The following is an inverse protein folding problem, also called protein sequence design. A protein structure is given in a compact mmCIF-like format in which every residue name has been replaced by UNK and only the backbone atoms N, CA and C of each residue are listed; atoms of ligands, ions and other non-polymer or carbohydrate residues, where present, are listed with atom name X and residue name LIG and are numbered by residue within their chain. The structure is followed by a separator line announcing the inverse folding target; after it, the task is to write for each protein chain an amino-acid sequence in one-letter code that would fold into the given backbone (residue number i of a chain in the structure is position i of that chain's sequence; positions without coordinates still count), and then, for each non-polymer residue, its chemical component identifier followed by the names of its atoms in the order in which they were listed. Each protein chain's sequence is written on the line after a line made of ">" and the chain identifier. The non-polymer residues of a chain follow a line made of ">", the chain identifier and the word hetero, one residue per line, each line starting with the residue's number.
data_IF_397520306118
#
_entry.id   IF_397520306118
#
_cell.length_a   1.000
_cell.length_b   1.000
_cell.length_c   1.000
_cell.angle_alpha   90.00
_cell.angle_beta   90.00
_cell.angle_gamma   90.00
#
_symmetry.space_group_name_H-M   'P 1'
#
loop_
_entity.id
_entity.type
_entity.pdbx_description
1 polymer ?
#
# COMPACT_ATOMS: atom_id res chain seq x y z
N UNK A 1 -3.16 -17.47 12.39
CA UNK A 1 -2.67 -17.95 11.34
C UNK A 1 -1.87 -16.91 10.74
N UNK A 2 -0.55 -17.19 10.10
CA UNK A 2 -0.13 -16.30 9.50
C UNK A 2 0.18 -16.10 7.95
N UNK A 3 0.04 -15.06 7.68
CA UNK A 3 -0.09 -14.87 6.08
C UNK A 3 1.09 -13.74 5.73
N UNK A 4 1.86 -14.27 4.92
CA UNK A 4 3.06 -13.24 4.32
C UNK A 4 2.31 -12.66 2.87
N UNK A 5 2.38 -11.16 2.92
CA UNK A 5 2.05 -11.06 1.33
C UNK A 5 2.91 -10.55 1.15
N UNK A 6 3.61 -10.21 0.03
CA UNK A 6 4.54 -8.65 -0.56
C UNK A 6 4.08 -9.14 -2.33
N UNK A 7 4.46 -7.84 -2.76
CA UNK A 7 3.90 -7.43 -4.09
C UNK A 7 5.86 -7.62 -4.97
N UNK A 8 5.77 -8.67 -5.70
CA UNK A 8 6.93 -8.90 -6.76
C UNK A 8 7.14 -7.74 -7.10
N UNK A 9 8.46 -7.73 -7.30
CA UNK A 9 8.69 -5.87 -7.62
C UNK A 9 9.94 -6.74 -8.89
N UNK A 10 10.10 -8.23 -9.29
CA UNK A 10 10.96 -8.54 -9.99
C UNK A 10 12.30 -7.79 -10.36
N UNK A 11 12.38 -7.24 -12.16
CA UNK A 11 14.04 -7.13 -11.98
C UNK A 11 14.11 -5.92 -11.26
N UNK A 12 13.46 -4.89 -10.31
CA UNK A 12 13.35 -4.18 -9.72
C UNK A 12 13.48 -3.86 -8.19
N UNK A 13 13.79 -5.64 -8.10
CA UNK A 13 13.65 -5.86 -6.34
C UNK A 13 14.72 -5.38 -5.76
N UNK A 14 14.45 -4.55 -4.58
CA UNK A 14 15.80 -4.08 -4.00
C UNK A 14 15.92 -2.15 -4.45
N UNK A 15 15.45 -1.73 -5.26
CA UNK A 15 16.05 -0.62 -5.80
C UNK A 15 15.24 0.99 -5.54
N UNK A 16 15.66 1.91 -5.10
CA UNK A 16 14.28 2.59 -4.95
C UNK A 16 13.83 3.22 -6.05
N UNK A 17 12.60 3.85 -5.55
CA UNK A 17 11.71 4.55 -6.65
C UNK A 17 12.38 6.14 -7.49
N UNK A 18 13.41 6.54 -6.66
CA UNK A 18 14.27 7.22 -7.58
C UNK A 18 15.34 6.64 -8.63
N UNK A 19 15.87 5.57 -8.27
CA UNK A 19 16.51 4.64 -8.59
C UNK A 19 15.88 3.74 -10.26
N UNK A 20 14.57 3.79 -9.94
CA UNK A 20 13.83 3.09 -11.43
C UNK A 20 13.11 4.05 -12.11
N UNK A 21 12.94 5.37 -11.62
CA UNK A 21 12.98 6.45 -12.90
C UNK A 21 13.86 7.18 -13.17
N UNK A 22 14.91 6.71 -12.91
CA UNK A 22 16.45 7.20 -13.73
C UNK A 22 17.16 6.41 -14.76
N UNK A 23 16.88 5.09 -14.05
CA UNK A 23 17.35 4.31 -14.92
C UNK A 23 16.51 3.39 -15.99
N UNK A 24 15.33 3.47 -15.80
CA UNK A 24 14.11 3.14 -16.73
C UNK A 24 12.50 4.16 -16.46
N UNK A 25 13.23 5.36 -16.81
CA UNK A 25 11.76 6.52 -17.44
C UNK A 25 10.78 6.00 -17.72
N UNK A 26 10.72 5.35 -18.73
CA UNK A 26 9.64 4.63 -19.40
C UNK A 26 8.55 3.75 -19.24
N UNK A 27 9.44 2.89 -18.12
CA UNK A 27 8.66 2.49 -16.76
C UNK A 27 7.55 2.77 -16.38
N UNK A 28 8.67 3.81 -15.36
CA UNK A 28 7.73 4.66 -14.54
C UNK A 28 6.28 5.55 -15.02
N UNK A 29 6.57 6.15 -16.35
CA UNK A 29 5.18 6.66 -17.00
C UNK A 29 4.36 5.51 -17.56
N UNK A 30 4.76 4.23 -17.45
CA UNK A 30 3.77 3.00 -17.91
C UNK A 30 3.06 2.97 -16.55
N UNK A 31 3.33 2.51 -15.48
CA UNK A 31 3.53 2.96 -14.36
C UNK A 31 2.27 3.64 -13.71
N UNK A 32 2.72 4.96 -13.29
CA UNK A 32 1.85 5.92 -13.62
C UNK A 32 0.32 5.83 -14.60
N UNK A 33 0.51 5.93 -15.51
CA UNK A 33 -0.20 5.65 -16.56
C UNK A 33 -1.24 4.28 -15.90
N UNK A 34 -1.28 3.23 -15.54
CA UNK A 34 -2.07 2.42 -15.15
C UNK A 34 -1.43 1.55 -14.31
N UNK A 35 -1.29 2.52 -12.74
CA UNK A 35 -0.96 1.48 -11.61
C UNK A 35 -1.67 0.40 -11.12
N UNK A 36 -2.59 0.02 -11.51
CA UNK A 36 -3.17 -1.22 -11.39
C UNK A 36 -2.89 -2.50 -12.43
N UNK A 37 -2.90 -2.48 -13.67
CA UNK A 37 -2.41 -3.42 -14.51
C UNK A 37 -1.38 -3.60 -14.53
N UNK A 38 0.04 -2.64 -14.54
CA UNK A 38 1.31 -2.50 -14.90
C UNK A 38 1.64 -3.52 -14.07
N UNK A 39 2.23 -4.74 -14.98
CA UNK A 39 3.17 -5.70 -14.24
C UNK A 39 4.70 -5.49 -14.32
N UNK A 40 5.31 -5.59 -13.07
CA UNK A 40 6.86 -5.39 -13.28
C UNK A 40 7.15 -6.45 -14.13
N UNK A 41 8.51 -6.05 -14.80
CA UNK A 41 9.71 -6.74 -15.55
C UNK A 41 9.90 -8.50 -14.96
N UNK A 42 8.92 -10.04 -15.15
CA UNK A 42 9.38 -10.57 -14.20
C UNK A 42 8.52 -10.63 -12.87
N UNK A 43 7.60 -9.62 -12.31
CA UNK A 43 6.96 -9.62 -11.08
C UNK A 43 5.50 -9.69 -11.14
N UNK A 44 4.49 -8.86 -10.22
CA UNK A 44 3.58 -8.65 -9.97
C UNK A 44 2.82 -7.69 -10.50
N UNK A 45 2.00 -7.70 -10.72
CA UNK A 45 0.45 -6.20 -11.39
C UNK A 45 0.30 -5.90 -9.53
N UNK A 46 -0.44 -4.53 -9.56
CA UNK A 46 -1.84 -4.78 -8.23
C UNK A 46 -2.89 -5.96 -8.69
N UNK A 47 -2.96 -6.00 -9.77
CA UNK A 47 -4.26 -6.59 -9.81
C UNK A 47 -4.20 -8.55 -10.20
N UNK A 48 -2.71 -8.73 -9.97
CA UNK A 48 -2.48 -10.34 -9.57
C UNK A 48 -2.59 -10.24 -8.09
N UNK A 49 -1.92 -9.06 -7.45
CA UNK A 49 -1.95 -8.96 -5.93
C UNK A 49 -3.59 -8.85 -5.17
N UNK A 50 -4.46 -8.30 -6.10
CA UNK A 50 -6.11 -8.16 -5.41
C UNK A 50 -6.79 -9.21 -5.19
N UNK A 51 -6.08 -10.00 -6.62
CA UNK A 51 -7.04 -11.58 -6.85
C UNK A 51 -6.39 -12.54 -5.82
N UNK A 52 -5.18 -12.78 -5.47
CA UNK A 52 -4.69 -13.56 -4.26
C UNK A 52 -5.06 -13.07 -2.66
N UNK A 53 -5.13 -11.91 -2.75
CA UNK A 53 -5.36 -11.29 -1.53
C UNK A 53 -7.16 -11.21 -1.04
N UNK A 54 -7.88 -11.44 -2.73
CA UNK A 54 -9.62 -11.22 -2.14
C UNK A 54 -9.60 -12.78 -1.49
N UNK A 55 -9.24 -13.46 -1.71
CA UNK A 55 -9.88 -15.09 -0.82
C UNK A 55 -9.18 -14.75 0.65
N UNK A 56 -8.15 -14.18 1.14
CA UNK A 56 -7.80 -13.55 2.25
C UNK A 56 -8.67 -13.01 3.11
N UNK A 57 -9.45 -11.74 2.53
CA UNK A 57 -9.82 -11.37 2.73
C UNK A 57 -11.64 -11.52 3.54
N UNK A 58 -11.93 -12.36 2.60
CA UNK A 58 -12.95 -13.51 2.80
C UNK A 58 -12.41 -13.92 3.82
N UNK A 59 -11.70 -14.65 4.45
CA UNK A 59 -11.60 -15.35 5.39
C UNK A 59 -11.24 -14.64 6.88
N UNK A 60 -10.81 -13.28 6.37
CA UNK A 60 -10.67 -12.55 7.72
C UNK A 60 -12.39 -11.98 7.69
N UNK A 61 -13.20 -11.88 7.06
CA UNK A 61 -14.53 -11.42 7.19
C UNK A 61 -15.09 -12.71 7.89
N UNK A 62 -15.14 -13.84 7.92
CA UNK A 62 -15.42 -15.09 8.87
C UNK A 62 -15.33 -15.29 9.99
N UNK A 63 -13.63 -14.06 10.43
CA UNK A 63 -13.27 -14.08 11.59
C UNK A 63 -14.50 -13.13 12.62
N UNK A 64 -14.67 -13.85 13.47
CA UNK A 64 -15.50 -13.43 15.13
C UNK A 64 -14.86 -12.63 15.92
N UNK A 65 -13.36 -12.48 15.87
CA UNK A 65 -12.46 -12.04 17.24
C UNK A 65 -11.64 -11.44 16.45
N UNK A 66 -11.05 -10.46 16.98
CA UNK A 66 -10.31 -9.38 16.21
C UNK A 66 -8.89 -9.94 15.83
N UNK A 67 -8.65 -9.59 14.26
CA UNK A 67 -7.52 -10.42 13.67
C UNK A 67 -6.72 -8.54 13.75
N UNK A 68 -5.28 -9.25 13.88
CA UNK A 68 -4.13 -8.17 13.62
C UNK A 68 -3.67 -8.93 12.09
N UNK A 69 -3.49 -7.51 11.16
CA UNK A 69 -2.64 -8.27 9.98
C UNK A 69 -1.22 -7.22 10.15
N UNK A 70 -0.28 -8.31 10.10
CA UNK A 70 0.91 -7.63 9.54
C UNK A 70 1.38 -8.20 8.12
N UNK A 71 1.65 -6.83 7.26
CA UNK A 71 1.98 -6.94 5.57
C UNK A 71 2.57 -5.78 5.24
N UNK A 72 3.02 -6.20 4.30
CA UNK A 72 3.63 -4.68 3.46
C UNK A 72 2.83 -4.10 2.54
N UNK A 73 3.32 -2.41 2.71
CA UNK A 73 2.02 -1.14 2.43
C UNK A 73 1.39 -1.59 1.32
N UNK A 74 1.82 -2.40 0.01
CA UNK A 74 1.00 -2.75 -1.15
C UNK A 74 -0.31 -3.27 -0.78
N UNK A 75 -0.01 -4.21 0.12
CA UNK A 75 -1.29 -5.21 0.60
C UNK A 75 -1.84 -4.37 1.53
N UNK A 76 -1.52 -3.52 2.53
CA UNK A 76 -2.39 -3.28 3.02
C UNK A 76 -3.62 -2.27 2.99
N UNK A 77 -3.14 -1.81 1.84
CA UNK A 77 -3.75 -0.74 0.53
C UNK A 77 -4.72 -1.73 -0.12
N UNK A 78 -4.40 -3.06 -0.31
CA UNK A 78 -5.70 -3.50 -1.23
C UNK A 78 -6.38 -3.84 0.41
N UNK A 79 -5.63 -4.33 1.35
CA UNK A 79 -7.17 -5.07 2.22
C UNK A 79 -7.84 -3.76 2.54
N UNK A 80 -7.63 -2.61 2.91
CA UNK A 80 -7.80 -1.44 3.19
C UNK A 80 -9.35 -0.81 2.18
N UNK A 81 -8.47 -0.85 1.55
CA UNK A 81 -9.59 -0.63 0.09
C UNK A 81 -10.80 -1.99 0.12
N UNK A 82 -10.44 -2.69 0.26
CA UNK A 82 -11.49 -3.93 0.58
C UNK A 82 -12.55 -3.33 1.52
N UNK A 83 -11.77 -3.65 2.63
CA UNK A 83 -12.75 -3.32 3.88
C UNK A 83 -13.42 -1.86 3.56
N UNK A 84 -13.15 -1.15 3.14
CA UNK A 84 -14.06 0.67 3.03
C UNK A 84 -14.82 0.21 1.87
N UNK A 85 -14.82 -0.55 1.05
CA UNK A 85 -15.57 -0.74 -0.41
C UNK A 85 -14.97 0.33 -1.36
N UNK A 86 -13.83 0.61 -1.48
CA UNK A 86 -13.48 1.09 -2.22
C UNK A 86 -12.75 0.45 -3.84
N UNK A 87 -12.94 1.42 -4.79
CA UNK A 87 -12.68 0.54 -5.99
C UNK A 87 -11.59 0.10 -6.44
N UNK A 88 -11.36 -0.79 -7.49
CA UNK A 88 -10.10 -1.63 -7.69
C UNK A 88 -8.68 -0.88 -7.77
N UNK A 89 -9.44 0.30 -8.50
CA UNK A 89 -8.53 1.39 -9.22
C UNK A 89 -8.06 2.17 -8.14
N UNK A 90 -8.52 2.60 -7.13
CA UNK A 90 -8.33 3.14 -5.88
C UNK A 90 -7.46 2.89 -4.93
N UNK A 91 -7.17 1.23 -4.86
CA UNK A 91 -6.40 -0.05 -4.32
C UNK A 91 -5.20 1.00 -4.44
N UNK A 92 -4.16 0.98 -5.35
CA UNK A 92 -3.20 1.42 -5.29
C UNK A 92 -2.60 3.33 -4.84
N UNK A 93 -3.77 3.97 -4.51
CA UNK A 93 -3.50 5.18 -4.57
C UNK A 93 -4.21 5.31 -3.18
N UNK A 94 -4.35 4.41 -2.36
CA UNK A 94 -4.30 4.47 -0.94
C UNK A 94 -3.62 4.76 0.13
N UNK A 95 -3.36 6.37 0.61
CA UNK A 95 -2.71 6.52 1.81
C UNK A 95 -2.56 6.22 2.93
N UNK A 96 -1.96 4.72 3.29
CA UNK A 96 -1.46 4.22 4.16
C UNK A 96 -0.07 4.49 4.88
N UNK A 97 -0.13 5.75 6.03
CA UNK A 97 1.33 6.09 6.59
C UNK A 97 2.05 5.08 7.13
N UNK A 98 2.85 4.80 7.53
CA UNK A 98 4.05 4.07 8.16
C UNK A 98 3.70 4.36 9.69
N UNK A 99 4.31 3.45 10.51
CA UNK A 99 4.26 3.42 12.01
C UNK A 99 3.08 3.86 12.44
N UNK A 100 2.00 3.72 12.01
CA UNK A 100 0.49 3.76 12.15
C UNK A 100 -0.18 2.53 12.13
N UNK A 101 -1.15 1.93 13.17
CA UNK A 101 -1.91 0.86 13.61
C UNK A 101 -3.18 1.66 12.82
N UNK A 102 -3.74 0.77 12.19
CA UNK A 102 -5.25 1.17 11.50
C UNK A 102 -5.85 0.21 11.80
N UNK A 103 -7.25 0.44 12.71
CA UNK A 103 -7.79 -0.49 13.69
C UNK A 103 -9.49 -0.11 12.50
N UNK A 104 -9.76 -1.50 11.95
CA UNK A 104 -11.50 -0.65 11.42
C UNK A 104 -12.18 -2.18 11.97
N UNK A 105 -13.49 -1.39 11.98
CA UNK A 105 -14.62 -2.05 12.51
C UNK A 105 -15.36 -1.87 11.55
N UNK A 106 -15.94 -2.89 11.04
CA UNK A 106 -16.95 -2.85 10.53
C UNK A 106 -18.41 -3.18 10.73
N UNK A 107 -19.25 -1.75 10.81
CA UNK A 107 -20.66 -1.75 10.77
C UNK A 107 -21.66 -2.05 9.83
N UNK A 108 -22.40 -2.05 9.72
CA UNK A 108 -24.08 -2.19 8.88
C UNK A 108 -24.28 -1.69 7.54
N UNK A 109 -23.88 -0.12 7.94
CA UNK A 109 -23.76 0.94 7.20
C UNK A 109 -22.17 1.68 6.77
N UNK A 110 -21.45 1.05 7.31
CA UNK A 110 -20.10 1.79 7.24
C UNK A 110 -18.88 0.84 7.94
N UNK A 111 -17.81 1.65 7.46
CA UNK A 111 -16.39 1.02 8.30
C UNK A 111 -15.89 2.24 9.49
N UNK A 112 -16.37 2.04 10.56
CA UNK A 112 -15.33 3.11 11.49
C UNK A 112 -13.75 2.27 11.03
N UNK A 113 -12.59 3.24 11.29
CA UNK A 113 -11.69 3.33 11.15
C UNK A 113 -11.46 4.59 12.43
N UNK A 114 -10.16 3.87 13.37
CA UNK A 114 -9.36 4.48 14.22
C UNK A 114 -7.90 4.33 13.34
N UNK A 115 -7.12 5.44 13.47
CA UNK A 115 -5.53 5.68 13.65
C UNK A 115 -4.80 5.86 14.65
N UNK A 116 -3.79 4.55 15.14
CA UNK A 116 -3.22 4.96 16.43
C UNK A 116 -1.95 4.69 15.68
N UNK A 117 -0.90 6.25 16.38
CA UNK A 117 0.61 6.18 15.91
C UNK A 117 1.29 5.69 16.87
N UNK A 118 2.36 4.81 16.32
CA UNK A 118 2.65 3.99 17.65
C UNK A 118 3.84 4.54 18.05
N UNK A 119 4.75 5.43 17.11
CA UNK A 119 5.94 6.45 17.38
C UNK A 119 5.87 8.04 17.06
N UNK A 120 5.73 8.23 18.14
CA UNK A 120 5.94 9.83 18.01
C UNK A 120 6.58 10.46 16.45
N UNK A 121 6.59 11.38 15.92
CA UNK A 121 6.63 12.18 14.70
C UNK A 121 8.32 12.42 15.18
N UNK A 122 9.08 12.88 16.69
CA UNK A 122 9.59 13.22 17.22
C UNK A 122 10.70 12.26 17.29
N UNK A 123 10.96 11.06 16.84
CA UNK A 123 12.00 10.05 16.54
C UNK A 123 12.04 9.49 15.00
N UNK A 124 11.55 9.94 13.97
CA UNK A 124 11.07 9.53 12.87
C UNK A 124 12.18 10.56 12.01
N UNK A 125 12.83 11.39 12.94
CA UNK A 125 14.05 12.30 11.85
C UNK A 125 14.99 11.65 11.79
N UNK A 126 15.60 10.83 12.15
CA UNK A 126 16.15 10.15 12.73
C UNK A 126 17.03 8.81 11.54
N UNK A 127 15.79 8.32 10.97
CA UNK A 127 15.87 7.45 10.09
C UNK A 127 14.94 7.44 8.58
N UNK A 128 14.05 8.59 8.33
CA UNK A 128 13.49 9.06 7.01
C UNK A 128 13.80 10.16 6.28
N UNK A 129 15.11 10.21 6.50
CA UNK A 129 15.36 11.46 4.95
C UNK A 129 15.09 10.40 3.80
N UNK A 130 14.65 10.40 3.30
CA UNK A 130 13.78 10.01 1.91
C UNK A 130 12.69 9.45 1.90
N UNK A 131 11.66 9.81 0.45
CA UNK A 131 10.74 9.67 0.23
C UNK A 131 9.43 10.26 0.30
N UNK A 132 8.88 11.18 -0.43
CA UNK A 132 8.02 11.52 -0.71
C UNK A 132 6.70 12.58 -0.35
N UNK A 133 7.06 13.74 0.47
CA UNK A 133 6.21 14.89 1.14
C UNK A 133 6.73 16.20 0.80
N UNK A 134 7.93 16.47 0.66
CA UNK A 134 8.43 17.95 0.66
C UNK A 134 9.24 18.47 -0.68
N UNK A 135 8.66 18.09 -1.88
CA UNK A 135 9.29 19.18 -2.62
C UNK A 135 8.21 20.02 -4.09
N UNK A 136 6.94 20.11 -3.58
CA UNK A 136 5.84 20.39 -4.62
C UNK A 136 5.29 21.87 -3.70
N UNK A 137 6.10 22.63 -3.02
CA UNK A 137 6.05 23.95 -2.85
C UNK A 137 7.83 24.20 -2.39
N UNK A 138 8.42 25.03 -3.50
CA UNK A 138 7.54 26.06 -4.39
C UNK A 138 8.70 26.39 -5.50
N UNK A 139 8.78 26.01 -6.71
CA UNK A 139 9.10 26.69 -8.24
C UNK A 139 8.33 27.47 -8.65
N UNK A 140 7.70 28.65 -7.45
CA UNK A 140 6.93 29.67 -8.62
C UNK A 140 7.83 31.00 -7.73
N UNK A 141 8.54 31.74 -8.13
CA UNK A 141 9.39 33.09 -8.18
C UNK A 141 11.06 32.91 -8.91
#
# INVERSE_FOLDING_TARGET
>A
KTYAFILQQGKFDGMSQQDIAEQAPEETKRRDKDKLNYRYPRGESYSDAIERVQLVALQLERHRDPVLVVAHNGIIRILYAYFKGLSREMAPHVKVPFDTVIKLVPKPYNCEETRNVLLKPEFISSSRSDTTADRVKSKSE
#
